data_IF_597726584206
#
_entry.id   IF_597726584206
#
_cell.length_a   1.000
_cell.length_b   1.000
_cell.length_c   1.000
_cell.angle_alpha   90.00
_cell.angle_beta   90.00
_cell.angle_gamma   90.00
#
_symmetry.space_group_name_H-M   'P 1'
#
loop_
_entity.id
_entity.type
_entity.pdbx_description
1 polymer ?
#
# COMPACT_ATOMS: atom_id res chain seq x y z
N UNK A 1 12.98 22.09 0.32
CA UNK A 1 12.93 20.97 -0.19
C UNK A 1 12.12 20.11 0.02
N UNK A 2 12.58 19.59 1.77
CA UNK A 2 12.24 19.21 3.27
C UNK A 2 10.86 19.63 3.06
N UNK A 3 10.90 20.85 3.29
CA UNK A 3 9.16 21.20 4.14
C UNK A 3 8.48 21.10 2.92
N UNK A 4 8.65 21.63 1.20
CA UNK A 4 7.34 21.45 0.66
C UNK A 4 7.38 19.93 -0.08
N UNK A 5 8.01 19.26 0.81
CA UNK A 5 7.62 17.72 0.56
C UNK A 5 8.43 17.13 -1.34
N UNK A 6 8.97 17.82 -1.73
CA UNK A 6 9.66 18.18 -3.36
C UNK A 6 10.87 16.48 -3.21
N UNK A 7 10.55 15.94 -4.38
CA UNK A 7 11.90 14.91 -4.74
C UNK A 7 12.61 15.70 -5.75
N UNK A 8 14.32 15.29 -5.00
CA UNK A 8 15.26 15.61 -5.81
C UNK A 8 14.44 15.91 -7.66
N UNK A 9 14.00 14.81 -7.94
CA UNK A 9 14.32 14.17 -9.72
C UNK A 9 12.69 16.02 -9.77
N UNK A 10 11.46 16.24 -9.37
CA UNK A 10 10.91 17.77 -9.06
C UNK A 10 11.41 18.56 -9.35
N UNK A 11 12.48 19.01 -8.40
CA UNK A 11 13.43 20.36 -8.35
C UNK A 11 14.10 20.31 -9.63
N UNK A 12 14.67 19.07 -10.17
CA UNK A 12 15.77 18.83 -11.60
C UNK A 12 15.10 18.95 -12.53
N UNK A 13 14.11 19.13 -12.90
CA UNK A 13 12.96 18.79 -13.87
C UNK A 13 12.36 20.64 -13.83
N UNK A 14 12.06 21.32 -12.80
CA UNK A 14 11.11 22.47 -12.50
C UNK A 14 12.22 23.50 -12.87
N UNK A 15 13.71 23.11 -12.61
CA UNK A 15 14.54 24.18 -12.72
C UNK A 15 14.85 24.76 -14.12
N UNK A 16 14.83 23.95 -14.94
CA UNK A 16 15.65 24.04 -15.76
C UNK A 16 14.22 24.43 -17.78
N UNK A 17 13.24 24.97 -16.49
CA UNK A 17 12.05 25.10 -17.45
C UNK A 17 12.02 26.90 -17.25
N UNK A 18 11.14 27.77 -18.27
CA UNK A 18 10.65 28.81 -17.91
C UNK A 18 9.95 29.45 -16.87
N UNK A 19 10.00 29.63 -15.98
CA UNK A 19 8.95 29.78 -14.75
C UNK A 19 8.67 28.83 -13.88
N UNK A 20 9.90 27.72 -14.12
CA UNK A 20 9.38 26.59 -13.09
C UNK A 20 10.08 26.57 -11.74
N UNK A 21 10.78 27.70 -11.49
CA UNK A 21 10.87 28.17 -10.00
C UNK A 21 11.07 29.41 -9.74
N UNK A 22 10.17 29.81 -9.21
CA UNK A 22 9.96 31.54 -8.73
C UNK A 22 9.95 31.92 -6.93
N UNK A 23 10.53 33.03 -7.11
CA UNK A 23 11.01 33.54 -6.08
C UNK A 23 9.81 34.87 -5.77
N UNK A 24 8.82 35.00 -5.28
CA UNK A 24 7.99 36.77 -5.34
C UNK A 24 7.54 36.65 -6.97
N UNK A 25 7.01 35.27 -7.26
CA UNK A 25 6.69 35.77 -8.64
C UNK A 25 7.62 35.87 -9.63
N UNK A 26 8.66 36.40 -9.65
CA UNK A 26 10.01 36.37 -10.63
C UNK A 26 10.75 34.97 -10.28
N UNK A 27 11.30 34.88 -11.49
CA UNK A 27 12.07 33.18 -11.75
C UNK A 27 13.40 33.55 -11.26
N UNK A 28 14.04 32.36 -10.47
CA UNK A 28 14.64 32.66 -9.57
C UNK A 28 15.63 31.13 -9.51
N UNK A 29 16.82 31.12 -8.98
CA UNK A 29 17.57 29.65 -9.05
C UNK A 29 17.55 29.27 -7.73
N UNK A 30 17.65 27.59 -8.16
CA UNK A 30 17.33 26.88 -7.17
C UNK A 30 18.60 26.94 -5.98
N UNK A 31 19.50 27.37 -6.12
CA UNK A 31 20.81 28.11 -5.53
C UNK A 31 20.33 29.24 -4.93
N UNK A 32 19.46 30.00 -4.74
CA UNK A 32 19.11 31.30 -4.55
C UNK A 32 18.69 31.28 -3.13
N UNK A 33 19.03 31.97 -2.33
CA UNK A 33 18.52 32.19 -0.82
C UNK A 33 17.24 33.10 -0.86
N UNK A 34 16.50 32.07 0.11
CA UNK A 34 15.29 32.37 0.17
C UNK A 34 15.00 32.93 1.94
N UNK A 35 14.26 33.64 2.38
CA UNK A 35 14.08 34.37 3.35
C UNK A 35 12.73 34.30 4.32
N UNK A 36 12.81 34.52 5.20
CA UNK A 36 11.34 34.43 5.94
C UNK A 36 10.24 35.38 5.69
N UNK A 37 8.96 34.90 5.14
CA UNK A 37 8.26 35.77 4.35
C UNK A 37 8.09 35.45 2.86
N UNK A 38 9.02 35.03 2.04
CA UNK A 38 9.53 34.94 0.73
C UNK A 38 8.39 33.60 0.04
N UNK A 39 7.83 33.88 -0.85
CA UNK A 39 7.01 33.12 -1.38
C UNK A 39 7.75 32.37 -2.78
N UNK A 40 7.71 30.67 -2.51
CA UNK A 40 8.17 30.41 -3.34
C UNK A 40 7.46 29.49 -3.99
N UNK A 41 7.43 29.28 -5.43
CA UNK A 41 6.68 28.68 -6.43
C UNK A 41 7.27 27.64 -6.99
N UNK A 42 6.63 26.50 -7.42
CA UNK A 42 7.61 25.44 -8.07
C UNK A 42 6.28 24.77 -9.15
N UNK A 43 6.91 24.93 -10.55
CA UNK A 43 5.80 25.14 -11.09
C UNK A 43 6.23 22.96 -11.18
N UNK A 44 5.08 21.90 -11.10
CA UNK A 44 5.33 21.00 -11.43
C UNK A 44 4.98 20.15 -12.36
N UNK A 45 4.70 20.28 -13.50
CA UNK A 45 3.94 19.93 -14.67
C UNK A 45 4.41 18.54 -15.12
N UNK A 46 3.44 17.90 -15.14
CA UNK A 46 3.54 16.20 -15.28
C UNK A 46 3.66 15.63 -16.67
N UNK A 47 4.95 15.98 -17.01
CA UNK A 47 4.46 15.20 -18.55
C UNK A 47 4.76 13.73 -18.29
N UNK A 48 3.16 13.71 -18.82
CA UNK A 48 2.65 12.22 -18.43
C UNK A 48 2.92 11.46 -20.42
N UNK A 49 3.60 11.34 -20.53
CA UNK A 49 4.19 10.55 -22.10
C UNK A 49 3.76 8.91 -21.80
N UNK A 50 3.74 8.73 -20.27
CA UNK A 50 3.38 7.20 -20.04
C UNK A 50 1.80 7.25 -19.71
N UNK A 51 1.15 7.88 -19.70
CA UNK A 51 -0.27 8.02 -19.60
C UNK A 51 -1.15 7.67 -20.94
N UNK A 52 -0.56 8.26 -22.09
CA UNK A 52 -0.89 7.72 -23.41
C UNK A 52 -1.05 5.88 -23.74
N UNK A 53 -0.60 5.32 -22.83
CA UNK A 53 -0.36 3.20 -22.67
C UNK A 53 -1.58 3.27 -21.78
N UNK A 54 -2.24 4.04 -20.66
CA UNK A 54 -3.33 4.09 -20.04
C UNK A 54 -4.45 4.52 -20.32
N UNK A 55 -4.50 5.49 -21.34
CA UNK A 55 -5.60 6.05 -21.76
C UNK A 55 -6.08 5.22 -23.22
N UNK A 56 -4.90 4.75 -24.09
CA UNK A 56 -5.62 3.36 -24.82
C UNK A 56 -6.27 2.63 -24.31
N UNK A 57 -5.95 1.58 -23.44
CA UNK A 57 -6.95 1.13 -23.35
C UNK A 57 -8.05 1.03 -22.56
N UNK A 58 -9.17 0.23 -23.48
CA UNK A 58 -10.10 -0.02 -23.42
C UNK A 58 -10.81 -0.25 -22.12
N UNK A 59 -11.79 0.66 -21.67
CA UNK A 59 -12.27 0.58 -20.04
C UNK A 59 -12.65 -0.97 -19.78
N UNK A 60 -12.10 -1.85 -18.98
CA UNK A 60 -12.44 -2.84 -18.51
C UNK A 60 -13.93 -3.34 -18.20
N UNK A 61 -14.38 -4.70 -19.29
CA UNK A 61 -15.89 -4.84 -19.38
C UNK A 61 -16.27 -5.50 -18.50
N UNK A 62 -15.67 -6.24 -17.39
CA UNK A 62 -15.82 -7.48 -16.55
C UNK A 62 -15.18 -6.77 -15.23
N UNK A 63 -14.94 -5.72 -14.75
CA UNK A 63 -14.35 -5.90 -13.55
C UNK A 63 -15.27 -5.43 -12.60
N UNK A 64 -15.03 -6.08 -11.32
CA UNK A 64 -16.11 -5.51 -10.53
C UNK A 64 -16.07 -3.87 -10.19
N UNK A 65 -17.24 -3.63 -9.98
CA UNK A 65 -17.13 -2.09 -9.08
C UNK A 65 -16.22 -1.54 -8.09
N UNK A 66 -15.69 -0.30 -8.35
CA UNK A 66 -14.87 0.19 -7.83
C UNK A 66 -15.33 0.30 -5.90
N UNK A 67 -15.28 -0.21 -4.81
CA UNK A 67 -15.40 0.01 -3.69
C UNK A 67 -14.51 1.13 -3.11
N UNK A 68 -14.76 2.13 -3.19
CA UNK A 68 -14.39 3.48 -2.75
C UNK A 68 -14.43 3.48 -0.92
N UNK A 69 -13.46 3.61 -0.42
CA UNK A 69 -13.41 3.79 1.25
C UNK A 69 -13.16 4.86 1.33
N UNK A 70 -12.49 5.70 0.76
CA UNK A 70 -12.16 7.48 1.11
C UNK A 70 -11.42 7.77 -0.39
N UNK A 71 -12.28 9.48 -0.17
CA UNK A 71 -11.83 10.20 -1.49
C UNK A 71 -11.84 11.29 -0.86
N UNK A 72 -10.83 11.87 -1.66
CA UNK A 72 -10.59 13.74 -1.27
C UNK A 72 -9.84 13.75 -2.74
N UNK A 73 -9.50 15.72 -2.60
CA UNK A 73 -8.51 16.11 -3.59
C UNK A 73 -7.04 15.17 -4.22
N UNK A 74 -6.74 15.08 -3.16
CA UNK A 74 -4.95 13.98 -3.03
C UNK A 74 -5.22 12.95 -3.36
N UNK A 75 -6.35 12.15 -2.47
CA UNK A 75 -6.10 10.37 -2.40
C UNK A 75 -7.17 9.72 -3.06
N UNK A 76 -7.38 8.52 -3.04
CA UNK A 76 -8.26 8.07 -3.35
C UNK A 76 -7.93 6.41 -2.70
N UNK A 77 -8.80 5.95 -1.25
CA UNK A 77 -8.65 4.63 -0.75
C UNK A 77 -9.61 3.94 -1.22
N UNK A 78 -9.33 2.36 -1.69
CA UNK A 78 -10.05 1.46 -2.71
C UNK A 78 -10.45 0.01 -1.61
N UNK A 79 -11.36 -0.29 -1.83
CA UNK A 79 -11.26 -1.96 -0.55
C UNK A 79 -11.05 -3.01 -2.34
N UNK A 80 -10.19 -3.45 -2.26
CA UNK A 80 -9.33 -4.43 -3.26
C UNK A 80 -9.81 -5.32 -2.98
N UNK A 81 -10.76 -6.19 -4.06
CA UNK A 81 -10.88 -7.42 -4.30
C UNK A 81 -10.22 -8.58 -4.38
N UNK A 82 -9.74 -9.60 -3.62
CA UNK A 82 -8.86 -10.75 -3.87
C UNK A 82 -9.26 -11.15 -5.15
N UNK A 83 -7.86 -11.87 -5.73
CA UNK A 83 -8.23 -12.04 -7.59
C UNK A 83 -7.58 -11.37 -8.39
N UNK A 84 -7.61 -10.19 -7.80
CA UNK A 84 -7.42 -8.93 -8.82
C UNK A 84 -5.74 -8.27 -8.92
N UNK A 85 -4.78 -8.12 -9.42
CA UNK A 85 -3.92 -7.50 -9.54
C UNK A 85 -3.95 -6.18 -9.50
N UNK A 86 -3.20 -5.97 -8.67
CA UNK A 86 -2.57 -4.03 -8.46
C UNK A 86 -2.25 -3.26 -9.68
N UNK A 87 -1.48 -3.97 -10.32
CA UNK A 87 -0.51 -3.17 -11.42
C UNK A 87 -1.55 -4.58 -12.64
N UNK A 88 -0.81 -3.47 -13.56
CA UNK A 88 -0.79 -4.58 -15.26
C UNK A 88 0.63 -5.60 -14.69
N UNK A 89 0.40 -6.81 -15.03
CA UNK A 89 1.47 -7.90 -15.10
C UNK A 89 1.28 -9.07 -15.51
N UNK A 90 2.18 -9.17 -16.72
CA UNK A 90 2.25 -11.13 -17.00
C UNK A 90 0.73 -11.20 -18.49
N UNK A 91 0.02 -11.86 -18.02
CA UNK A 91 -1.50 -11.93 -18.73
C UNK A 91 -2.73 -10.81 -18.57
N UNK A 92 -2.13 -9.85 -17.47
CA UNK A 92 -3.33 -8.94 -17.02
C UNK A 92 -2.72 -7.82 -17.68
N UNK A 93 -3.04 -7.18 -18.59
CA UNK A 93 -3.01 -5.78 -19.38
C UNK A 93 -3.80 -4.89 -18.96
N UNK A 94 -5.07 -5.34 -19.08
CA UNK A 94 -6.45 -4.24 -18.87
C UNK A 94 -7.42 -4.43 -18.26
N UNK A 95 -7.26 -5.96 -17.49
CA UNK A 95 -7.84 -6.14 -16.19
C UNK A 95 -7.04 -6.00 -15.05
N UNK A 96 -6.76 -4.90 -14.65
CA UNK A 96 -5.72 -4.91 -12.77
C UNK A 96 -6.84 -3.75 -12.35
N UNK A 97 -6.25 -3.31 -10.84
CA UNK A 97 -6.93 -2.28 -9.98
C UNK A 97 -6.87 -1.24 -10.90
N UNK A 98 -5.17 -0.81 -11.04
CA UNK A 98 -5.04 0.33 -12.01
C UNK A 98 -5.61 0.86 -13.04
N UNK A 99 -6.36 -0.35 -13.62
CA UNK A 99 -6.70 0.51 -15.06
C UNK A 99 -8.18 0.55 -14.74
N UNK A 100 -9.24 0.13 -13.36
CA UNK A 100 -10.30 0.70 -12.66
C UNK A 100 -10.37 1.81 -12.18
N UNK A 101 -9.01 2.29 -11.35
CA UNK A 101 -8.40 3.41 -10.98
C UNK A 101 -9.09 4.62 -12.08
N UNK A 102 -7.40 4.23 -13.60
CA UNK A 102 -7.48 4.78 -14.36
C UNK A 102 -8.97 5.40 -15.20
N UNK A 103 -10.23 4.06 -15.41
CA UNK A 103 -11.56 4.21 -15.96
C UNK A 103 -12.07 5.26 -14.67
N UNK A 104 -11.91 4.86 -13.39
CA UNK A 104 -12.85 6.43 -12.32
C UNK A 104 -12.29 7.53 -12.55
N UNK A 105 -10.98 7.58 -12.59
CA UNK A 105 -10.72 9.41 -12.85
C UNK A 105 -10.88 9.56 -14.14
N UNK A 106 -10.91 9.12 -15.72
CA UNK A 106 -11.69 9.43 -16.59
C UNK A 106 -13.03 9.65 -16.16
N UNK A 107 -13.99 9.02 -15.82
CA UNK A 107 -15.51 9.06 -15.61
C UNK A 107 -15.29 10.56 -14.89
N UNK A 108 -14.71 11.15 -14.31
CA UNK A 108 -15.06 12.23 -13.22
C UNK A 108 -14.07 13.50 -14.07
N UNK A 109 -14.08 13.10 -15.80
CA UNK A 109 -12.96 14.19 -16.32
C UNK A 109 -11.88 14.58 -15.70
N UNK A 110 -10.71 14.27 -14.80
CA UNK A 110 -9.70 13.90 -14.29
C UNK A 110 -8.47 13.58 -14.14
N UNK A 111 -8.06 13.18 -15.78
CA UNK A 111 -7.51 12.55 -16.52
C UNK A 111 -5.91 12.51 -15.51
N UNK A 112 -5.54 11.89 -14.45
CA UNK A 112 -4.37 11.50 -14.01
C UNK A 112 -3.96 10.43 -14.04
N UNK A 113 -2.66 10.34 -14.02
CA UNK A 113 -1.58 9.18 -14.02
C UNK A 113 -1.63 8.52 -12.63
N UNK A 114 -2.33 7.56 -12.79
CA UNK A 114 -2.48 6.23 -11.61
C UNK A 114 -1.43 6.11 -10.79
N UNK A 115 -1.15 6.33 -9.38
CA UNK A 115 0.02 6.53 -8.31
C UNK A 115 -0.78 5.53 -7.47
N UNK A 116 -0.57 3.75 -7.14
CA UNK A 116 -0.59 3.49 -6.07
C UNK A 116 0.75 3.86 -5.15
N UNK A 117 0.39 3.68 -3.74
CA UNK A 117 0.95 3.75 -2.26
C UNK A 117 1.32 2.12 -1.94
N UNK A 118 2.57 1.88 -2.43
CA UNK A 118 2.63 0.25 -2.45
C UNK A 118 1.59 -0.89 -2.94
N UNK A 119 1.49 -1.86 -3.14
CA UNK A 119 0.95 -2.79 -3.62
C UNK A 119 0.60 -3.78 -2.37
N UNK A 120 -0.89 -4.59 -2.99
CA UNK A 120 -1.14 -6.13 -2.69
C UNK A 120 -1.18 -7.02 -4.07
N UNK A 121 -0.79 -8.56 -3.05
CA UNK A 121 -0.60 -9.20 -3.70
C UNK A 121 -2.23 -9.63 -4.37
N UNK A 122 -2.21 -10.68 -5.70
CA UNK A 122 -3.52 -11.03 -6.39
C UNK A 122 -4.65 -11.53 -5.06
N UNK A 123 -4.27 -12.27 -4.63
CA UNK A 123 -5.36 -12.88 -3.66
C UNK A 123 -5.09 -12.12 -2.30
N UNK A 124 -4.46 -11.35 -1.94
CA UNK A 124 -5.20 -10.65 -0.75
C UNK A 124 -5.83 -8.97 -1.14
N UNK A 125 -6.78 -9.67 0.09
CA UNK A 125 -8.17 -8.06 -0.27
C UNK A 125 -7.57 -7.03 0.26
N UNK A 126 -8.37 -6.08 0.61
CA UNK A 126 -8.46 -5.13 1.24
C UNK A 126 -8.06 -3.81 0.89
N UNK A 127 -7.17 -2.64 1.84
CA UNK A 127 -7.25 -1.17 1.36
C UNK A 127 -6.01 -1.41 0.58
N UNK A 128 -6.54 -0.67 -0.27
CA UNK A 128 -4.93 0.29 -1.20
C UNK A 128 -5.24 1.56 -1.79
N UNK A 129 -3.87 2.22 -1.22
CA UNK A 129 -4.25 3.75 -1.45
C UNK A 129 -3.36 4.06 -2.87
N UNK A 130 -4.34 5.48 -3.76
CA UNK A 130 -3.97 5.62 -4.75
C UNK A 130 -3.83 7.24 -4.65
N UNK A 131 -2.98 7.83 -5.03
CA UNK A 131 -2.46 9.23 -5.41
C UNK A 131 -3.20 10.12 -5.91
N UNK A 132 -4.16 10.64 -6.24
CA UNK A 132 -4.20 11.66 -7.67
C UNK A 132 -3.07 12.71 -8.15
N UNK A 133 -2.20 12.66 -7.60
CA UNK A 133 -1.42 13.62 -7.98
C UNK A 133 0.07 13.20 -7.52
N UNK A 134 1.17 13.76 -8.20
CA UNK A 134 2.35 13.48 -8.00
C UNK A 134 3.11 13.82 -6.88
N UNK A 135 2.56 14.74 -6.08
CA UNK A 135 3.16 15.51 -4.76
C UNK A 135 2.52 14.76 -3.60
N UNK A 136 1.63 14.29 -3.79
CA UNK A 136 0.68 13.59 -2.94
C UNK A 136 1.05 11.94 -3.06
N UNK A 137 1.40 11.51 -3.78
CA UNK A 137 2.23 10.31 -3.86
C UNK A 137 3.73 10.12 -3.00
N UNK A 138 4.87 11.31 -3.81
CA UNK A 138 5.81 11.20 -3.32
C UNK A 138 5.62 11.35 -1.44
N UNK A 139 4.79 11.97 -1.04
CA UNK A 139 4.83 12.68 0.44
C UNK A 139 4.28 11.25 1.10
N UNK A 140 2.84 10.39 0.46
CA UNK A 140 2.24 9.14 1.10
C UNK A 140 3.70 8.10 1.00
N UNK A 141 4.16 8.08 0.08
CA UNK A 141 5.42 7.59 -0.11
C UNK A 141 6.01 7.53 0.93
N UNK A 142 7.13 8.40 1.22
CA UNK A 142 7.81 9.16 2.48
C UNK A 142 7.26 8.63 3.56
N UNK A 143 6.04 8.53 3.56
CA UNK A 143 5.24 8.69 5.05
C UNK A 143 5.64 6.58 5.21
N UNK A 144 5.28 5.71 4.70
CA UNK A 144 5.35 4.47 4.37
C UNK A 144 6.87 4.14 4.93
N UNK A 145 7.62 4.73 3.84
CA UNK A 145 8.77 4.79 4.06
C UNK A 145 9.26 4.63 5.52
N UNK A 146 9.08 5.54 6.42
CA UNK A 146 9.35 6.06 7.30
C UNK A 146 8.82 5.64 8.62
N UNK A 147 7.87 4.43 8.22
CA UNK A 147 7.41 3.82 9.30
C UNK A 147 6.00 5.30 9.88
N UNK A 148 5.73 5.78 9.65
CA UNK A 148 4.42 6.89 9.77
C UNK A 148 3.06 5.77 9.62
N UNK A 149 3.01 5.61 8.18
CA UNK A 149 1.61 5.03 7.91
C UNK A 149 1.86 3.53 7.90
N UNK A 150 0.56 3.19 8.76
CA UNK A 150 0.45 2.20 9.46
C UNK A 150 -0.46 1.07 8.62
N UNK A 151 -0.32 0.09 7.93
CA UNK A 151 -1.03 -0.91 7.45
C UNK A 151 -1.76 -2.18 8.52
N UNK A 152 -2.24 -2.45 8.86
CA UNK A 152 -2.90 -3.77 9.38
C UNK A 152 -3.48 -4.93 8.68
N UNK A 153 -2.64 -5.79 8.79
CA UNK A 153 -3.40 -6.75 8.20
C UNK A 153 -4.43 -7.96 8.90
N UNK A 154 -5.11 -8.76 8.48
CA UNK A 154 -5.70 -9.92 8.94
C UNK A 154 -5.42 -10.86 8.31
N UNK A 155 -5.10 -12.32 8.69
CA UNK A 155 -4.65 -13.38 8.16
C UNK A 155 -5.38 -14.64 9.22
N UNK A 156 -6.11 -15.69 8.39
CA UNK A 156 -6.61 -16.92 8.63
C UNK A 156 -5.28 -18.28 8.60
N UNK A 157 -4.76 -18.63 9.26
CA UNK A 157 -3.41 -19.34 9.06
C UNK A 157 -4.02 -20.63 9.60
N UNK A 158 -3.28 -22.10 10.02
CA UNK A 158 -3.05 -23.01 9.47
C UNK A 158 -2.35 -23.41 11.20
N UNK A 159 -3.07 -24.31 12.24
CA UNK A 159 -2.55 -24.85 13.63
C UNK A 159 -3.10 -23.75 14.10
N UNK A 160 -3.34 -24.03 15.70
CA UNK A 160 -3.67 -23.50 17.04
C UNK A 160 -2.61 -22.71 17.63
N UNK A 161 -2.16 -21.36 17.81
CA UNK A 161 -1.38 -20.31 18.41
C UNK A 161 -1.61 -20.16 19.56
N UNK A 162 -0.80 -19.73 20.12
CA UNK A 162 -1.13 -19.16 21.70
C UNK A 162 -1.86 -17.63 21.50
N UNK A 163 -2.57 -16.88 22.46
CA UNK A 163 -3.46 -16.09 22.00
C UNK A 163 -2.53 -15.19 22.81
N UNK A 164 -2.28 -13.87 22.16
CA UNK A 164 -1.65 -13.00 22.88
C UNK A 164 -3.16 -12.02 23.99
N UNK A 165 -3.65 -12.14 24.61
CA UNK A 165 -4.73 -11.32 25.31
C UNK A 165 -3.91 -9.73 25.62
N UNK A 166 -2.49 -9.20 25.78
CA UNK A 166 -1.74 -8.01 26.13
C UNK A 166 -2.20 -6.94 25.05
N UNK A 167 -2.01 -8.02 23.98
CA UNK A 167 -1.69 -6.49 22.33
C UNK A 167 -0.40 -7.22 22.26
N UNK A 168 0.30 -8.08 22.94
CA UNK A 168 1.88 -8.18 22.36
C UNK A 168 1.98 -8.45 20.62
N UNK A 169 3.14 -7.88 20.33
CA UNK A 169 2.94 -8.61 18.90
C UNK A 169 4.96 -8.66 18.80
N UNK A 170 4.64 -10.58 18.28
CA UNK A 170 5.82 -10.85 17.86
C UNK A 170 6.60 -10.27 16.72
N UNK A 171 7.63 -10.96 16.57
CA UNK A 171 8.38 -9.59 15.07
C UNK A 171 8.97 -11.87 14.77
N UNK A 172 8.98 -11.34 13.40
CA UNK A 172 9.60 -12.45 12.09
C UNK A 172 10.64 -11.17 11.45
N UNK A 173 11.95 -11.90 11.51
CA UNK A 173 12.74 -10.65 10.90
C UNK A 173 14.09 -11.42 10.20
N UNK A 174 13.40 -12.51 9.37
CA UNK A 174 14.15 -13.44 8.56
C UNK A 174 14.32 -13.15 7.33
N UNK A 175 15.41 -12.48 6.25
CA UNK A 175 15.30 -11.77 4.91
C UNK A 175 14.58 -12.69 4.46
N UNK A 176 14.07 -12.19 3.19
CA UNK A 176 13.74 -13.08 2.02
C UNK A 176 14.00 -12.95 0.83
N UNK A 177 14.44 -13.98 0.10
CA UNK A 177 14.90 -13.83 -1.39
C UNK A 177 14.15 -14.63 -2.14
N UNK A 178 14.19 -14.24 -3.56
CA UNK A 178 13.32 -14.96 -4.79
C UNK A 178 13.72 -16.80 -4.76
N UNK A 179 12.95 -17.72 -4.60
CA UNK A 179 13.50 -18.83 -4.66
C UNK A 179 13.96 -19.66 -6.11
N UNK A 180 14.93 -20.44 -5.61
CA UNK A 180 15.91 -20.00 -7.11
C UNK A 180 15.15 -21.13 -7.89
N UNK A 181 14.19 -22.19 -7.91
CA UNK A 181 13.92 -23.22 -8.34
C UNK A 181 12.12 -22.80 -8.83
N UNK A 182 11.53 -21.87 -8.30
CA UNK A 182 10.07 -20.91 -8.88
C UNK A 182 10.13 -19.85 -8.74
N UNK A 183 10.56 -19.03 -9.68
CA UNK A 183 10.03 -17.88 -10.04
C UNK A 183 8.94 -17.20 -9.90
N UNK A 184 8.16 -17.94 -9.03
CA UNK A 184 6.63 -17.29 -8.54
C UNK A 184 6.87 -17.06 -7.06
N UNK A 185 7.75 -18.01 -6.30
CA UNK A 185 7.80 -18.23 -4.86
C UNK A 185 8.91 -17.24 -4.41
N UNK A 186 8.79 -16.90 -3.53
CA UNK A 186 10.03 -16.34 -2.10
C UNK A 186 10.05 -17.20 -0.83
N UNK A 187 11.46 -17.24 -0.68
CA UNK A 187 11.70 -17.88 0.62
C UNK A 187 11.89 -17.55 1.25
N UNK A 188 12.58 -17.96 2.70
CA UNK A 188 13.57 -17.42 3.67
C UNK A 188 14.96 -17.48 3.50
N UNK A 189 15.38 -16.54 3.54
CA UNK A 189 17.05 -16.97 3.89
C UNK A 189 18.05 -16.15 5.01
N UNK A 190 17.98 -17.25 5.72
CA UNK A 190 18.74 -17.11 7.00
C UNK A 190 20.14 -16.38 6.82
N UNK A 191 20.72 -15.41 7.39
CA UNK A 191 22.09 -14.48 7.41
C UNK A 191 22.20 -14.46 5.94
N UNK A 192 21.07 -14.17 5.13
CA UNK A 192 20.71 -13.24 3.37
C UNK A 192 21.97 -14.24 2.78
N UNK A 193 21.88 -15.17 3.17
CA UNK A 193 22.96 -16.53 1.71
C UNK A 193 22.28 -16.85 0.74
N UNK A 194 20.97 -16.29 0.60
CA UNK A 194 20.38 -16.82 -1.31
C UNK A 194 20.82 -15.28 -1.84
N UNK A 195 21.06 -15.22 -3.00
CA UNK A 195 21.21 -14.33 -4.10
C UNK A 195 19.62 -13.35 -4.12
N UNK A 196 19.45 -12.18 -3.80
CA UNK A 196 18.46 -11.49 -4.22
C UNK A 196 17.77 -10.91 -3.11
N UNK A 197 18.77 -11.70 -1.62
CA UNK A 197 18.08 -11.27 -0.49
C UNK A 197 17.87 -10.75 -0.04
N UNK A 198 16.91 -9.77 0.92
CA UNK A 198 16.37 -8.67 1.25
C UNK A 198 16.00 -8.49 2.56
N UNK A 199 16.08 -7.65 3.58
CA UNK A 199 15.68 -7.85 5.02
C UNK A 199 14.21 -7.65 5.01
N UNK A 200 13.50 -8.32 6.09
CA UNK A 200 12.24 -8.21 5.65
C UNK A 200 12.04 -8.51 7.24
N UNK A 201 10.78 -7.72 8.07
CA UNK A 201 10.38 -7.41 9.25
C UNK A 201 8.63 -7.40 9.39
N UNK A 202 8.07 -9.00 9.51
CA UNK A 202 6.78 -8.66 10.71
C UNK A 202 6.38 -9.14 11.84
N UNK A 203 5.82 -7.80 11.99
CA UNK A 203 5.09 -8.28 13.39
C UNK A 203 3.62 -8.57 13.52
N UNK A 204 3.23 -9.80 14.34
CA UNK A 204 2.09 -11.02 14.45
C UNK A 204 2.05 -10.59 15.64
N UNK A 205 0.49 -10.62 16.01
CA UNK A 205 -0.37 -10.83 16.95
C UNK A 205 -1.49 -12.13 16.89
N UNK A 206 -1.54 -12.83 17.84
CA UNK A 206 -2.80 -13.65 17.82
C UNK A 206 -3.86 -13.68 18.47
N UNK A 207 -5.00 -13.14 17.69
CA UNK A 207 -6.02 -12.85 18.39
C UNK A 207 -7.07 -13.62 18.47
N UNK A 208 -7.27 -14.92 18.07
CA UNK A 208 -8.09 -16.12 18.28
C UNK A 208 -7.14 -17.01 18.04
N UNK A 209 -7.46 -18.62 18.64
CA UNK A 209 -7.07 -19.75 18.30
C UNK A 209 -8.35 -20.83 18.25
N UNK A 210 -8.46 -21.85 17.75
CA UNK A 210 -9.06 -22.95 17.63
C UNK A 210 -8.60 -23.69 19.12
N UNK A 211 -9.76 -24.09 19.62
CA UNK A 211 -9.40 -25.15 20.74
C UNK A 211 -8.42 -26.21 20.75
N UNK A 212 -7.89 -26.60 21.62
CA UNK A 212 -6.78 -27.75 21.96
C UNK A 212 -7.60 -29.31 21.30
N UNK A 213 -7.85 -29.59 20.50
CA UNK A 213 -8.20 -31.19 19.84
C UNK A 213 -9.32 -30.69 18.89
N UNK A 214 -9.51 -29.99 18.28
CA UNK A 214 -10.85 -29.22 17.58
C UNK A 214 -10.14 -29.64 16.08
N UNK A 215 -11.45 -30.27 15.84
CA UNK A 215 -11.14 -30.98 14.12
C UNK A 215 -10.30 -30.14 13.31
N UNK A 216 -10.72 -28.88 12.87
CA UNK A 216 -10.05 -28.19 12.23
C UNK A 216 -8.84 -27.05 13.08
N UNK A 217 -7.65 -27.46 13.06
CA UNK A 217 -6.73 -26.07 14.14
C UNK A 217 -6.47 -25.20 12.78
N UNK A 218 -6.84 -23.91 13.61
CA UNK A 218 -6.62 -22.39 13.06
C UNK A 218 -6.47 -21.24 14.11
N UNK A 219 -6.01 -20.61 13.66
CA UNK A 219 -5.88 -18.76 14.55
C UNK A 219 -6.22 -18.08 13.23
N UNK A 220 -6.34 -17.03 14.24
CA UNK A 220 -7.15 -15.76 13.31
C UNK A 220 -5.84 -14.70 13.84
N UNK A 221 -4.62 -14.26 12.84
CA UNK A 221 -3.64 -13.21 13.52
C UNK A 221 -3.70 -11.94 12.80
N UNK A 222 -3.60 -11.04 13.68
CA UNK A 222 -3.12 -9.49 13.05
C UNK A 222 -1.41 -9.25 12.83
N UNK A 223 -1.38 -8.81 11.49
CA UNK A 223 0.43 -8.48 11.26
C UNK A 223 0.23 -6.88 10.54
N UNK A 224 1.41 -6.50 10.88
CA UNK A 224 1.77 -5.45 10.65
C UNK A 224 3.01 -5.69 9.97
N UNK A 225 3.76 -5.04 9.02
CA UNK A 225 4.55 -4.66 8.30
C UNK A 225 5.82 -3.86 8.43
N UNK A 226 7.01 -3.44 8.27
CA UNK A 226 7.99 -2.91 8.87
C UNK A 226 8.19 -2.91 7.23
N UNK A 227 8.95 -3.74 6.73
CA UNK A 227 9.13 -4.14 5.41
C UNK A 227 7.89 -4.42 4.39
N UNK A 228 7.95 -4.24 3.40
CA UNK A 228 7.03 -5.04 2.16
C UNK A 228 7.63 -5.63 1.18
N UNK A 229 8.05 -6.80 1.53
CA UNK A 229 8.84 -8.02 0.08
C UNK A 229 7.44 -8.64 -0.13
N UNK A 230 7.64 -9.28 -1.75
CA UNK A 230 6.68 -9.78 -2.40
C UNK A 230 6.28 -11.29 -1.48
N UNK A 231 5.02 -11.36 -1.18
CA UNK A 231 4.49 -12.55 -0.67
C UNK A 231 4.95 -12.73 1.26
N UNK A 232 5.30 -11.25 1.60
CA UNK A 232 6.32 -11.52 3.14
C UNK A 232 5.35 -12.10 4.08
N UNK A 233 4.03 -11.68 4.22
CA UNK A 233 3.50 -12.42 5.26
C UNK A 233 2.91 -13.74 4.84
N UNK A 234 2.86 -14.26 3.62
CA UNK A 234 3.18 -15.76 3.57
C UNK A 234 3.95 -16.64 3.91
N UNK A 235 5.02 -16.14 3.14
CA UNK A 235 6.08 -16.86 3.79
C UNK A 235 7.18 -17.21 4.66
N UNK A 236 7.06 -15.60 5.65
CA UNK A 236 6.94 -15.61 7.33
C UNK A 236 6.28 -16.42 7.91
N UNK A 237 4.81 -16.57 8.11
CA UNK A 237 3.62 -17.50 8.32
C UNK A 237 3.92 -19.04 8.19
N UNK A 238 4.23 -18.82 7.40
CA UNK A 238 4.87 -20.65 6.55
C UNK A 238 5.85 -20.93 7.59
N UNK A 239 6.75 -19.99 7.58
CA UNK A 239 8.49 -20.45 8.01
C UNK A 239 8.28 -20.89 9.71
N UNK A 240 7.36 -20.43 10.20
CA UNK A 240 6.75 -20.37 11.75
C UNK A 240 5.64 -21.88 11.79
N UNK A 241 5.39 -22.97 10.58
CA UNK A 241 4.86 -23.75 10.55
C UNK A 241 3.32 -23.48 10.73
N UNK A 242 2.81 -21.98 10.17
CA UNK A 242 1.50 -21.39 10.61
C UNK A 242 1.34 -20.45 9.26
N UNK A 243 1.22 -21.61 8.11
CA UNK A 243 0.74 -20.96 6.87
C UNK A 243 -0.70 -20.69 6.34
N UNK A 244 -0.72 -19.65 6.00
CA UNK A 244 -2.14 -18.97 6.00
C UNK A 244 -3.40 -20.40 5.10
N UNK A 245 -4.12 -20.03 5.19
CA UNK A 245 -5.43 -21.02 5.03
C UNK A 245 -5.62 -20.42 3.52
N UNK A 246 -6.19 -21.46 2.70
CA UNK A 246 -6.35 -21.65 1.36
C UNK A 246 -4.78 -21.10 0.35
N UNK A 247 -3.87 -21.03 1.04
CA UNK A 247 -2.84 -20.45 -0.16
C UNK A 247 -1.52 -21.18 -0.92
N UNK A 248 -2.30 -21.81 -1.93
CA UNK A 248 -1.88 -22.58 -3.00
C UNK A 248 -0.44 -22.63 -3.27
N UNK A 249 0.27 -21.62 -2.74
CA UNK A 249 2.36 -21.49 -3.28
C UNK A 249 2.94 -21.76 -1.94
N UNK A 250 2.34 -21.45 -0.70
CA UNK A 250 2.98 -21.62 0.40
C UNK A 250 2.35 -22.84 1.78
N UNK A 251 0.92 -23.08 1.44
CA UNK A 251 0.05 -24.44 1.93
C UNK A 251 -1.12 -25.35 1.49
N UNK A 252 0.92 -26.23 0.43
CA UNK A 252 -0.27 -26.93 -0.56
C UNK A 252 -0.70 -28.24 -0.09
N UNK A 253 -0.94 -28.65 1.09
CA UNK A 253 -1.67 -29.88 1.85
C UNK A 253 -2.89 -29.05 2.65
N UNK A 254 -3.19 -28.18 2.25
CA UNK A 254 -4.94 -27.33 3.09
C UNK A 254 -5.64 -28.35 2.26
N UNK A 255 -6.17 -28.90 3.25
CA UNK A 255 -7.83 -29.74 3.06
C UNK A 255 -8.87 -29.13 3.74
N UNK A 256 -8.91 -27.87 4.53
CA UNK A 256 -9.75 -27.39 4.99
C UNK A 256 -11.39 -26.74 4.19
N UNK A 257 -10.99 -26.58 2.97
CA UNK A 257 -11.49 -25.82 1.83
C UNK A 257 -12.36 -24.46 2.85
N UNK A 258 -11.77 -24.02 3.94
CA UNK A 258 -12.44 -22.48 4.31
C UNK A 258 -12.23 -21.61 3.81
N UNK A 259 -10.78 -21.77 2.71
CA UNK A 259 -10.27 -20.54 1.94
C UNK A 259 -9.88 -20.80 0.50
N UNK A 260 -10.71 -20.27 -0.52
CA UNK A 260 -9.92 -20.51 -1.96
C UNK A 260 -8.83 -19.73 -1.99
N UNK A 261 -8.39 -19.16 -1.90
CA UNK A 261 -6.88 -17.86 -1.83
C UNK A 261 -6.49 -17.96 -0.44
N UNK A 262 -4.84 -17.11 -0.69
CA UNK A 262 -4.36 -17.15 0.61
C UNK A 262 -5.01 -16.42 1.54
N UNK A 263 -5.58 -16.89 2.76
CA UNK A 263 -6.53 -15.79 3.35
C UNK A 263 -5.25 -14.40 4.22
N UNK A 264 -5.63 -14.12 3.02
CA UNK A 264 -4.81 -12.10 3.91
C UNK A 264 -5.69 -10.68 3.67
N UNK A 265 -5.89 -10.24 4.25
CA UNK A 265 -6.97 -8.89 4.10
C UNK A 265 -6.01 -7.71 4.76
N UNK A 266 -5.94 -6.92 4.10
CA UNK A 266 -5.66 -5.53 4.35
C UNK A 266 -6.28 -4.87 5.15
N UNK A 267 -6.47 -4.86 6.37
CA UNK A 267 -7.90 -4.55 7.19
C UNK A 267 -7.91 -3.11 7.58
N UNK A 268 -6.77 -2.47 8.14
CA UNK A 268 -7.22 -1.18 8.90
C UNK A 268 -5.36 -0.24 7.97
N UNK A 269 -5.81 0.74 7.60
CA UNK A 269 -4.84 1.65 7.46
C UNK A 269 -4.68 2.99 8.45
N UNK A 270 -3.78 3.36 8.25
CA UNK A 270 -3.56 4.73 9.26
C UNK A 270 -2.57 5.67 8.62
N UNK A 271 -2.73 6.80 8.45
CA UNK A 271 -1.68 7.71 7.15
C UNK A 271 -2.13 8.99 8.01
N UNK A 272 -1.05 9.92 7.51
CA UNK A 272 -1.54 11.42 8.06
C UNK A 272 -1.95 12.34 6.05
N UNK A 273 -2.90 12.88 5.51
CA UNK A 273 -3.17 13.65 4.77
C UNK A 273 -1.79 14.45 3.74
N UNK A 274 -1.56 13.81 3.02
CA UNK A 274 -0.22 14.29 1.90
C UNK A 274 0.10 15.99 2.39
N UNK A 275 -1.07 16.52 2.04
CA UNK A 275 -1.04 17.96 2.77
C UNK A 275 -1.44 18.56 4.11
N UNK A 276 -1.12 19.30 5.20
CA UNK A 276 -1.91 20.11 6.02
C UNK A 276 -3.27 20.70 5.43
N UNK A 277 -3.72 20.75 6.75
CA UNK A 277 -5.01 21.47 6.04
C UNK A 277 -4.68 23.03 5.85
N UNK A 278 -5.39 23.54 4.33
CA UNK A 278 -5.63 24.55 4.06
C UNK A 278 -4.23 25.01 2.88
N UNK A 279 -3.51 23.75 2.75
CA UNK A 279 -2.52 23.19 1.73
C UNK A 279 -3.17 22.75 0.48
N UNK A 280 -3.46 23.12 -1.02
CA UNK A 280 -3.78 22.22 -1.96
C UNK A 280 -2.86 21.92 -2.81
N UNK A 281 -2.79 21.09 -4.05
CA UNK A 281 -1.76 20.95 -5.08
C UNK A 281 -2.60 22.05 -6.24
N UNK A 282 -3.30 22.85 -5.83
CA UNK A 282 -3.26 23.97 -7.17
C UNK A 282 -2.95 25.33 -6.50
N UNK A 283 -1.80 25.85 -5.66
CA UNK A 283 -1.60 26.56 -5.55
C UNK A 283 -0.90 27.35 -4.64
N UNK A 284 -0.93 28.29 -3.85
CA UNK A 284 -0.35 29.09 -3.31
C UNK A 284 -0.04 28.71 -1.73
N UNK A 285 1.04 28.54 -1.47
CA UNK A 285 1.54 28.48 -0.25
C UNK A 285 1.25 30.18 1.00
N UNK A 286 0.19 30.08 0.98
CA UNK A 286 -0.13 31.40 1.84
C UNK A 286 0.80 30.98 2.88
N UNK A 287 1.72 31.86 3.29
CA UNK A 287 3.06 32.22 4.56
C UNK A 287 2.13 32.40 5.83
N UNK A 288 1.36 30.87 6.46
CA UNK A 288 1.08 31.08 7.91
C UNK A 288 2.01 30.21 8.35
N UNK A 289 2.76 30.95 9.88
CA UNK A 289 3.93 30.46 10.31
C UNK A 289 2.91 28.97 10.74
N UNK A 290 3.95 27.82 10.55
CA UNK A 290 3.39 26.48 11.09
C UNK A 290 3.24 26.39 12.74
N UNK A 291 1.99 26.86 12.84
CA UNK A 291 1.18 26.47 14.17
C UNK A 291 0.93 24.64 14.23
N UNK A 292 1.80 23.81 15.26
CA UNK A 292 1.50 23.06 14.96
C UNK A 292 0.21 22.47 15.32
N UNK A 293 -0.14 22.45 14.48
CA UNK A 293 -1.86 22.06 14.18
C UNK A 293 -1.49 20.64 13.94
N UNK A 294 -1.63 19.37 14.98
CA UNK A 294 -1.27 18.61 14.40
C UNK A 294 -2.14 17.71 13.60
N UNK A 295 -1.55 17.43 12.33
CA UNK A 295 -2.37 16.84 11.10
C UNK A 295 -3.13 15.28 11.42
N UNK A 296 -4.18 15.82 11.40
CA UNK A 296 -5.68 14.50 11.73
C UNK A 296 -5.29 13.45 11.20
N UNK A 297 -4.78 11.96 11.43
CA UNK A 297 -4.50 11.50 11.51
C UNK A 297 -5.37 10.33 10.64
N UNK A 298 -6.03 10.29 9.85
CA UNK A 298 -6.91 9.66 8.89
C UNK A 298 -6.48 8.08 9.28
N UNK A 299 -7.95 7.52 9.41
CA UNK A 299 -8.01 5.82 9.97
C UNK A 299 -8.66 5.51 9.17
N UNK A 300 -8.49 4.28 8.05
CA UNK A 300 -9.42 3.24 7.12
C UNK A 300 -9.18 2.33 7.71
N UNK A 301 -10.57 1.09 7.87
CA UNK A 301 -11.16 0.31 8.10
C UNK A 301 -11.71 -0.37 6.58
N UNK A 302 -11.34 -1.02 6.07
CA UNK A 302 -12.01 -1.92 4.99
C UNK A 302 -13.22 -3.12 5.83
N UNK A 303 -13.94 -3.80 5.44
CA UNK A 303 -15.29 -4.93 5.37
C UNK A 303 -14.74 -5.20 5.42
N UNK A 304 -14.64 -6.60 6.49
CA UNK A 304 -14.60 -7.86 6.75
C UNK A 304 -14.89 -8.80 5.03
N UNK A 305 -14.32 -9.48 4.22
CA UNK A 305 -14.85 -10.39 3.04
C UNK A 305 -15.27 -11.31 3.47
N UNK A 306 -16.58 -12.09 3.13
CA UNK A 306 -17.36 -13.08 3.25
C UNK A 306 -16.67 -14.03 3.68
N UNK A 307 -15.53 -14.71 3.42
CA UNK A 307 -14.80 -15.84 3.36
C UNK A 307 -13.94 -15.68 4.86
N UNK A 308 -13.67 -14.37 5.38
CA UNK A 308 -13.33 -13.96 7.24
C UNK A 308 -14.27 -14.13 8.16
N UNK A 309 -15.71 -13.54 7.80
CA UNK A 309 -16.59 -13.57 8.38
C UNK A 309 -17.72 -14.70 8.41
N UNK A 310 -17.39 -15.76 7.66
CA UNK A 310 -17.55 -17.54 7.72
C UNK A 310 -16.72 -18.18 8.20
N UNK A 311 -15.39 -18.06 8.30
CA UNK A 311 -14.41 -18.63 9.47
C UNK A 311 -14.41 -17.88 10.38
N UNK A 312 -14.47 -16.88 10.86
CA UNK A 312 -14.77 -16.42 12.37
C UNK A 312 -16.05 -17.06 13.07
N UNK A 313 -17.57 -16.94 12.09
CA UNK A 313 -18.10 -17.75 12.91
C UNK A 313 -18.10 -19.33 13.18
N UNK A 314 -17.74 -20.32 12.03
CA UNK A 314 -17.42 -21.36 12.01
C UNK A 314 -16.25 -21.80 13.08
N UNK A 315 -15.12 -20.70 13.32
CA UNK A 315 -14.17 -21.52 13.98
C UNK A 315 -13.83 -20.98 15.23
N UNK A 316 -14.60 -19.70 15.69
CA UNK A 316 -14.58 -19.30 16.83
C UNK A 316 -15.66 -18.89 18.06
#
# INVERSE_FOLDING_TARGET
>A
RTQAGLTKKQISQAKFRPGGVQKNGQQCRVTETAYPGDQITVCLETNDVDSAQLESAPAPQFLPELEILYEDQDILAVNKPAGLVTHPSGSHYSDSLSNQVAAYFRSKDEPTKVRSIGRLDKETSGILLFARNQTAAARLQKQRENGISEKTYLAAVSGSMLEDTDGTFHAITTPLAPDPDNRLKMVISPGSSLPGSKPAVTLYSVLKSTAPGSRISASLVMLRLKTGRTHQIRVHMASLGHPLLGDSLYHLSDTTNLFSRAALHAWKLKFHPPFPAGETTSGILSSMPCTENAKKEISLEAPLPEDFKKFYETMF
#
